data_IF_794647437732
#
_entry.id   IF_794647437732
#
_cell.length_a   1.000
_cell.length_b   1.000
_cell.length_c   1.000
_cell.angle_alpha   90.00
_cell.angle_beta   90.00
_cell.angle_gamma   90.00
#
_symmetry.space_group_name_H-M   'P 1'
#
loop_
_entity.id
_entity.type
_entity.pdbx_description
1 polymer ?
#
# COMPACT_ATOMS: atom_id res chain seq x y z
N UNK A 1 -19.56 -14.88 13.46
CA UNK A 1 -18.76 -16.14 12.36
C UNK A 1 -18.87 -15.38 10.76
N UNK A 2 -20.34 -15.39 10.30
CA UNK A 2 -20.08 -14.60 8.88
C UNK A 2 -19.26 -13.19 8.91
N UNK A 3 -19.95 -12.43 9.87
CA UNK A 3 -19.61 -11.36 9.42
C UNK A 3 -17.95 -11.55 10.12
N UNK A 4 -16.93 -11.62 10.47
CA UNK A 4 -15.82 -12.03 10.78
C UNK A 4 -15.15 -12.41 9.63
N UNK A 5 -15.77 -13.94 8.85
CA UNK A 5 -14.90 -14.44 7.75
C UNK A 5 -15.51 -13.51 7.04
N UNK A 6 -16.27 -12.28 6.48
CA UNK A 6 -16.31 -12.16 4.63
C UNK A 6 -15.20 -10.39 5.61
N UNK A 7 -15.11 -9.81 6.80
CA UNK A 7 -14.62 -8.88 7.00
C UNK A 7 -12.50 -9.68 6.96
N UNK A 8 -12.23 -10.68 7.13
CA UNK A 8 -11.37 -11.77 7.39
C UNK A 8 -10.90 -11.30 5.40
N UNK A 9 -11.92 -12.17 4.90
CA UNK A 9 -11.73 -12.18 3.33
C UNK A 9 -11.60 -11.21 2.66
N UNK A 10 -12.10 -9.94 3.04
CA UNK A 10 -12.07 -8.68 2.35
C UNK A 10 -11.20 -8.22 2.58
N UNK A 11 -10.23 -7.74 3.85
CA UNK A 11 -8.94 -7.09 4.05
C UNK A 11 -7.76 -8.57 3.77
N UNK A 12 -8.09 -9.57 3.49
CA UNK A 12 -7.02 -9.85 2.83
C UNK A 12 -6.91 -9.79 0.93
N UNK A 13 -7.79 -9.79 0.54
CA UNK A 13 -8.04 -9.52 -0.94
C UNK A 13 -7.69 -8.01 -1.16
N UNK A 14 -7.93 -6.72 0.13
CA UNK A 14 -7.13 -5.88 -0.25
C UNK A 14 -5.86 -5.63 0.18
N UNK A 15 -5.21 -6.74 0.52
CA UNK A 15 -3.86 -6.67 0.79
C UNK A 15 -3.28 -7.14 -0.49
N UNK A 16 -4.14 -8.05 -1.44
CA UNK A 16 -3.72 -8.61 -2.13
C UNK A 16 -3.89 -7.41 -3.44
N UNK A 17 -4.60 -6.56 -3.37
CA UNK A 17 -5.13 -5.49 -4.41
C UNK A 17 -3.69 -4.84 -4.42
N UNK A 18 -2.94 -4.35 -3.06
CA UNK A 18 -2.46 -3.26 -2.60
C UNK A 18 -1.21 -3.83 -2.82
N UNK A 19 -0.55 -4.97 -2.81
CA UNK A 19 0.57 -5.29 -3.12
C UNK A 19 0.83 -5.95 -4.83
N UNK A 20 -0.54 -5.75 -5.55
CA UNK A 20 -0.44 -6.02 -6.54
C UNK A 20 -0.08 -4.55 -7.25
N UNK A 21 -0.82 -3.70 -6.98
CA UNK A 21 -0.81 -2.62 -7.33
C UNK A 21 0.83 -1.87 -7.40
N UNK A 22 1.15 -1.95 -6.22
CA UNK A 22 2.43 -1.70 -5.96
C UNK A 22 3.88 -2.36 -6.66
N UNK A 23 3.43 -3.44 -6.90
CA UNK A 23 4.67 -3.99 -7.63
C UNK A 23 4.25 -3.80 -9.57
N UNK A 24 3.26 -3.69 -9.71
CA UNK A 24 2.99 -2.55 -10.83
C UNK A 24 3.59 -1.47 -11.34
N UNK A 25 3.37 -0.79 -10.15
CA UNK A 25 4.09 0.55 -10.34
C UNK A 25 5.90 0.42 -9.82
N UNK A 26 6.70 -0.53 -9.21
CA UNK A 26 7.70 -0.74 -9.71
C UNK A 26 8.29 -1.43 -10.88
N UNK A 27 7.17 -2.10 -10.99
CA UNK A 27 7.89 -2.77 -12.67
C UNK A 27 7.42 -1.53 -13.76
N UNK A 28 6.39 -0.75 -13.70
CA UNK A 28 6.61 0.50 -14.71
C UNK A 28 7.63 1.46 -14.36
N UNK A 29 7.83 1.85 -13.48
CA UNK A 29 8.95 2.62 -13.22
C UNK A 29 10.30 1.78 -13.08
N UNK A 30 10.31 0.81 -13.61
CA UNK A 30 11.37 -0.05 -14.04
C UNK A 30 11.63 0.08 -15.81
N UNK A 31 10.30 0.26 -16.46
CA UNK A 31 10.33 0.08 -18.06
C UNK A 31 10.99 1.41 -18.42
N UNK A 32 10.94 1.60 -19.71
CA UNK A 32 11.27 2.72 -20.66
C UNK A 32 9.44 3.69 -20.14
N UNK A 33 9.34 5.03 -19.93
CA UNK A 33 8.42 5.65 -19.66
C UNK A 33 8.08 6.70 -21.04
N UNK A 34 6.81 6.47 -21.23
CA UNK A 34 6.47 7.18 -22.45
C UNK A 34 5.12 7.76 -21.51
N UNK A 35 3.98 8.20 -22.48
CA UNK A 35 2.62 9.42 -22.17
C UNK A 35 1.91 7.73 -21.68
N UNK A 36 1.43 6.96 -22.08
CA UNK A 36 0.73 5.84 -21.96
C UNK A 36 0.77 5.08 -20.49
N UNK A 37 2.53 4.84 -20.19
CA UNK A 37 3.11 4.39 -19.12
C UNK A 37 2.55 5.46 -17.69
N UNK A 38 2.96 6.29 -18.03
CA UNK A 38 3.19 7.85 -17.29
C UNK A 38 1.71 8.05 -16.97
N UNK A 39 0.41 7.87 -17.50
CA UNK A 39 -0.81 8.17 -17.27
C UNK A 39 -1.44 6.69 -16.98
N UNK A 40 -1.01 5.59 -17.21
CA UNK A 40 -1.52 3.73 -16.44
C UNK A 40 -0.95 4.15 -15.05
N UNK A 41 0.67 4.54 -14.63
CA UNK A 41 1.33 4.41 -13.72
C UNK A 41 0.03 5.88 -12.55
N UNK A 42 -0.23 6.76 -12.52
CA UNK A 42 -1.11 7.83 -11.97
C UNK A 42 -2.58 6.89 -11.84
N UNK A 43 -2.71 5.93 -12.39
CA UNK A 43 -4.44 5.34 -12.55
C UNK A 43 -4.27 4.12 -11.72
N UNK A 44 -3.23 3.67 -11.78
CA UNK A 44 -2.67 2.36 -10.63
C UNK A 44 -2.32 2.81 -9.06
N UNK A 45 -1.73 3.73 -9.28
CA UNK A 45 -1.27 4.78 -7.88
C UNK A 45 -2.18 5.19 -7.17
N UNK A 46 -3.54 5.76 -7.95
CA UNK A 46 -5.22 6.13 -7.23
C UNK A 46 -5.52 5.00 -6.69
N UNK A 47 -5.28 4.16 -7.80
CA UNK A 47 -6.04 2.38 -6.94
C UNK A 47 -5.45 2.00 -5.88
N UNK A 48 -3.98 2.38 -5.99
CA UNK A 48 -3.29 1.49 -4.84
C UNK A 48 -3.59 2.60 -3.36
N UNK A 49 -4.30 3.84 -3.76
CA UNK A 49 -4.77 4.99 -2.49
C UNK A 49 -5.87 4.32 -1.70
N UNK A 50 -6.95 3.57 -2.95
CA UNK A 50 -7.85 3.79 -2.44
C UNK A 50 -8.11 2.20 -1.75
N UNK A 51 -7.66 1.17 -2.13
CA UNK A 51 -7.32 -0.23 -1.80
C UNK A 51 -6.12 0.07 -0.15
N UNK A 52 -5.38 0.68 -0.09
CA UNK A 52 -5.22 1.17 1.19
C UNK A 52 -5.96 1.80 2.12
N UNK A 53 -6.96 3.02 1.24
CA UNK A 53 -8.23 3.50 2.36
C UNK A 53 -9.04 2.41 3.03
N UNK A 54 -9.51 1.60 1.79
CA UNK A 54 -10.24 0.51 2.28
C UNK A 54 -9.45 -0.77 2.87
N UNK A 55 -8.19 -0.77 2.81
CA UNK A 55 -7.65 -2.10 3.96
C UNK A 55 -7.59 -1.19 5.12
N UNK A 56 -7.36 -0.01 5.56
CA UNK A 56 -7.74 0.71 6.78
C UNK A 56 -8.88 0.47 7.62
N UNK A 57 -9.79 0.99 6.32
CA UNK A 57 -11.42 0.25 7.38
C UNK A 57 -11.88 -0.76 7.42
N UNK A 58 -11.49 -1.61 6.54
CA UNK A 58 -12.07 -3.10 6.95
C UNK A 58 -10.75 -3.76 8.40
N UNK A 59 -9.49 -2.99 8.54
CA UNK A 59 -8.27 -3.56 9.96
C UNK A 59 -9.15 -3.10 10.85
N UNK A 60 -9.99 -2.05 10.83
CA UNK A 60 -10.56 -1.58 11.97
C UNK A 60 -11.62 -2.22 12.15
N UNK A 61 -12.13 -2.23 11.48
CA UNK A 61 -13.92 -3.46 11.78
C UNK A 61 -13.70 -4.01 12.03
N UNK A 62 -12.43 -5.46 11.70
CA UNK A 62 -11.76 -6.42 12.44
C UNK A 62 -11.50 -6.62 13.97
N UNK A 63 -10.84 -5.03 14.34
CA UNK A 63 -10.61 -4.96 15.81
C UNK A 63 -11.82 -5.12 16.40
N UNK A 64 -12.70 -3.77 16.21
CA UNK A 64 -13.99 -3.69 16.42
C UNK A 64 -15.52 -4.52 16.92
N UNK A 65 -15.11 -5.30 15.37
CA UNK A 65 -16.14 -6.10 15.27
C UNK A 65 -15.60 -7.94 15.16
N UNK A 66 -14.34 -8.05 14.89
CA UNK A 66 -14.01 -9.75 14.92
C UNK A 66 -13.29 -10.49 16.00
N UNK A 67 -13.37 -11.46 15.82
CA UNK A 67 -13.89 -12.33 16.57
C UNK A 67 -12.58 -12.70 18.12
N UNK A 68 -11.75 -11.62 17.73
CA UNK A 68 -10.52 -11.70 18.75
C UNK A 68 -10.45 -10.23 19.78
N UNK A 69 -11.97 -9.67 19.21
CA UNK A 69 -12.16 -8.53 20.29
C UNK A 69 -11.10 -7.28 19.85
N UNK A 70 -11.71 -6.39 20.51
CA UNK A 70 -10.47 -4.72 20.60
C UNK A 70 -9.45 -5.05 21.87
N UNK A 71 -9.25 -5.67 23.12
CA UNK A 71 -8.32 -5.99 23.62
C UNK A 71 -7.17 -6.84 23.01
N UNK A 72 -7.77 -7.61 22.76
CA UNK A 72 -6.54 -8.23 22.02
C UNK A 72 -5.28 -7.64 21.25
N UNK A 73 -6.08 -7.02 20.31
CA UNK A 73 -5.04 -6.36 19.62
C UNK A 73 -4.50 -4.60 20.29
N UNK A 74 -5.43 -4.19 21.41
CA UNK A 74 -4.50 -3.25 21.92
C UNK A 74 -3.00 -3.52 22.96
N UNK A 75 -3.13 -5.06 23.05
CA UNK A 75 -2.03 -5.21 24.10
C UNK A 75 -1.35 -6.36 23.48
N UNK A 76 -1.68 -6.14 22.14
CA UNK A 76 -0.78 -7.11 21.39
C UNK A 76 0.33 -5.90 20.32
N UNK A 77 1.86 -6.23 20.89
CA UNK A 77 3.32 -5.14 20.40
C UNK A 77 3.21 -5.05 18.60
N UNK A 78 3.09 -6.59 18.60
CA UNK A 78 2.93 -6.80 16.83
C UNK A 78 1.79 -6.16 16.12
N UNK A 79 0.54 -5.65 16.99
CA UNK A 79 -0.05 -5.46 15.83
C UNK A 79 -0.13 -3.54 16.06
N UNK A 80 0.82 -3.22 17.08
CA UNK A 80 0.68 -1.41 17.03
C UNK A 80 2.45 -1.74 16.06
N UNK A 81 3.17 -2.52 15.70
CA UNK A 81 4.55 -2.20 15.20
C UNK A 81 4.03 -2.51 13.22
N UNK A 82 2.81 -3.79 13.31
CA UNK A 82 2.38 -3.71 12.01
C UNK A 82 1.32 -2.42 11.53
N UNK A 83 0.90 -1.68 12.61
CA UNK A 83 0.03 -0.63 12.05
C UNK A 83 0.50 0.68 11.87
N UNK A 84 1.85 0.65 12.96
CA UNK A 84 2.93 1.66 12.60
C UNK A 84 3.55 1.89 11.43
N UNK A 85 3.91 0.34 11.14
CA UNK A 85 4.62 0.05 9.40
C UNK A 85 3.54 0.58 8.25
N UNK A 86 2.41 0.20 8.28
CA UNK A 86 1.05 0.64 7.45
C UNK A 86 1.05 2.33 7.42
N UNK A 87 1.43 2.66 8.45
CA UNK A 87 0.89 4.09 8.77
C UNK A 87 2.42 4.63 7.63
N UNK A 88 3.61 4.05 8.23
CA UNK A 88 4.56 4.74 7.77
C UNK A 88 4.54 4.82 6.11
N UNK A 89 4.48 3.55 5.62
CA UNK A 89 3.90 3.06 4.00
C UNK A 89 2.94 4.20 3.24
N UNK A 90 1.78 4.11 4.28
CA UNK A 90 0.95 5.40 3.44
C UNK A 90 1.61 6.83 3.66
N UNK A 91 2.40 7.28 4.23
CA UNK A 91 3.24 8.93 4.47
C UNK A 91 4.38 8.36 3.41
N UNK A 92 5.10 7.22 3.54
CA UNK A 92 5.64 7.74 2.16
C UNK A 92 5.53 7.36 0.67
N UNK A 93 4.22 6.91 0.55
CA UNK A 93 3.37 6.65 -0.90
C UNK A 93 2.89 8.20 -1.00
N UNK A 94 2.34 9.15 -0.37
CA UNK A 94 2.66 10.46 -0.55
C UNK A 94 3.11 11.11 -1.34
N UNK A 95 4.57 10.78 -1.68
CA UNK A 95 5.85 10.93 -2.47
C UNK A 95 5.80 10.51 -3.94
N UNK A 96 5.71 9.44 -3.85
CA UNK A 96 5.28 9.07 -5.33
C UNK A 96 4.12 9.11 -5.52
N UNK A 97 2.95 9.61 -5.03
CA UNK A 97 1.34 9.98 -5.87
C UNK A 97 1.81 11.71 -5.64
N UNK A 98 2.10 12.65 -5.48
CA UNK A 98 2.53 13.72 -5.63
C UNK A 98 3.13 13.99 -7.17
N UNK A 99 4.16 12.96 -7.40
CA UNK A 99 4.91 13.46 -8.15
C UNK A 99 4.50 12.77 -9.70
N UNK A 100 3.65 11.23 -9.58
CA UNK A 100 2.89 10.91 -10.42
C UNK A 100 1.60 11.99 -11.20
N UNK A 101 0.82 12.23 -10.41
CA UNK A 101 -0.15 13.29 -10.79
C UNK A 101 0.91 14.96 -11.34
N UNK A 102 1.56 15.24 -10.74
CA UNK A 102 2.61 16.46 -11.08
C UNK A 102 2.87 15.77 -12.78
N UNK A 103 3.34 14.84 -12.99
CA UNK A 103 3.69 14.06 -14.40
C UNK A 103 2.42 13.90 -15.58
N UNK A 104 1.46 13.53 -14.57
CA UNK A 104 0.49 13.45 -15.14
C UNK A 104 -0.32 14.88 -16.09
N UNK A 105 -0.43 15.70 -15.13
CA UNK A 105 -0.15 17.14 -15.10
C UNK A 105 0.00 17.79 -16.44
N UNK A 106 1.54 17.78 -16.43
CA UNK A 106 2.63 18.21 -17.43
C UNK A 106 2.46 17.91 -18.55
N UNK A 107 2.03 16.50 -18.86
CA UNK A 107 1.73 15.61 -20.04
C UNK A 107 0.69 16.07 -20.61
N UNK A 108 -0.06 16.14 -19.75
CA UNK A 108 -1.75 16.84 -20.49
C UNK A 108 -1.39 18.37 -20.82
N UNK A 109 -0.14 18.93 -20.26
CA UNK A 109 -0.04 20.30 -20.94
C UNK A 109 1.00 20.18 -22.22
N UNK A 110 1.89 19.34 -21.96
CA UNK A 110 2.87 19.27 -23.76
C UNK A 110 2.37 17.39 -23.19
N UNK A 111 2.20 16.99 -24.58
CA UNK A 111 2.49 15.65 -25.12
C UNK A 111 3.84 14.87 -25.04
N UNK A 112 4.52 15.52 -25.16
CA UNK A 112 6.25 15.61 -25.28
C UNK A 112 7.11 15.20 -24.36
N UNK A 113 6.52 15.36 -22.75
CA UNK A 113 6.81 15.71 -21.40
C UNK A 113 7.57 14.35 -21.31
N UNK A 114 8.40 14.11 -20.73
CA UNK A 114 8.72 12.94 -20.15
C UNK A 114 9.53 13.71 -18.81
N UNK A 115 9.65 12.52 -17.44
CA UNK A 115 10.14 13.08 -16.54
C UNK A 115 11.38 12.85 -16.41
N UNK A 116 12.66 13.41 -15.32
CA UNK A 116 14.06 13.07 -15.56
C UNK A 116 14.06 12.15 -14.79
N UNK A 117 15.47 11.79 -15.55
CA UNK A 117 15.82 9.81 -14.96
C UNK A 117 16.05 10.13 -13.51
N UNK A 118 16.78 11.13 -12.81
CA UNK A 118 17.23 11.18 -11.33
C UNK A 118 15.91 11.13 -10.46
N UNK A 119 14.57 11.77 -11.07
CA UNK A 119 13.35 11.83 -10.32
C UNK A 119 12.67 10.25 -10.53
N UNK A 120 12.27 9.42 -11.95
CA UNK A 120 12.12 8.51 -11.40
C UNK A 120 13.16 7.67 -10.90
N UNK A 121 14.13 7.59 -10.72
CA UNK A 121 14.96 6.84 -10.18
C UNK A 121 14.63 6.86 -8.42
N UNK A 122 14.33 8.10 -7.88
CA UNK A 122 14.15 8.31 -6.61
C UNK A 122 13.07 7.94 -6.10
N UNK A 123 11.86 7.74 -7.12
CA UNK A 123 10.50 7.29 -6.92
C UNK A 123 10.57 5.69 -6.89
N UNK A 124 11.34 4.71 -7.86
CA UNK A 124 11.46 4.01 -7.76
C UNK A 124 12.46 3.65 -6.21
N UNK A 125 12.78 4.03 -5.91
CA UNK A 125 13.83 3.90 -4.57
C UNK A 125 12.20 3.90 -3.43
N UNK A 126 11.74 4.48 -3.85
CA UNK A 126 10.70 4.50 -2.41
C UNK A 126 9.93 3.77 -2.71
N UNK A 127 9.17 3.09 -3.80
CA UNK A 127 8.58 2.12 -4.39
C UNK A 127 9.11 0.79 -3.44
N UNK A 128 9.95 0.50 -3.96
CA UNK A 128 10.95 -0.57 -3.76
C UNK A 128 11.34 -1.16 -1.76
N UNK A 129 11.41 0.60 -1.47
CA UNK A 129 11.72 0.26 0.30
C UNK A 129 9.70 0.04 0.75
N UNK A 130 8.81 0.83 0.12
CA UNK A 130 7.43 0.39 0.87
C UNK A 130 7.24 -1.28 0.39
N UNK A 131 7.96 -1.85 -0.72
CA UNK A 131 7.22 -3.52 -0.90
C UNK A 131 8.13 -3.79 0.09
N UNK A 132 9.28 -3.69 0.75
CA UNK A 132 9.81 -4.37 1.77
C UNK A 132 9.57 -4.15 2.91
N UNK A 133 8.65 -2.78 3.57
CA UNK A 133 7.97 -2.71 4.72
C UNK A 133 6.77 -3.44 4.68
N UNK A 134 6.43 -3.94 3.14
CA UNK A 134 5.49 -4.52 3.62
C UNK A 134 5.10 -6.56 3.85
N UNK A 135 6.45 -6.37 3.45
CA UNK A 135 6.60 -8.06 3.69
C UNK A 135 7.21 -8.18 5.14
N UNK A 136 7.52 -6.63 6.13
CA UNK A 136 7.51 -6.90 7.23
C UNK A 136 6.52 -6.70 7.96
N UNK A 137 5.19 -5.97 7.49
CA UNK A 137 3.94 -6.01 7.61
C UNK A 137 3.37 -7.20 7.90
N UNK A 138 3.48 -8.20 6.72
CA UNK A 138 3.25 -9.80 6.47
C UNK A 138 4.47 -10.79 7.54
N UNK A 139 5.07 -10.19 8.19
CA UNK A 139 6.04 -10.92 8.95
C UNK A 139 5.33 -10.97 10.27
N UNK A 140 5.07 -9.22 10.84
CA UNK A 140 4.42 -8.75 12.18
C UNK A 140 3.12 -9.28 11.99
N UNK A 141 2.08 -9.78 11.09
CA UNK A 141 0.99 -10.76 11.27
C UNK A 141 0.73 -11.59 11.23
N UNK A 142 2.05 -12.08 11.19
CA UNK A 142 2.29 -13.30 11.50
C UNK A 142 2.38 -14.36 12.55
N UNK A 143 3.27 -12.92 13.62
CA UNK A 143 3.94 -12.58 14.69
C UNK A 143 2.82 -12.33 16.01
N UNK A 144 1.96 -11.49 15.52
CA UNK A 144 0.56 -11.08 16.13
C UNK A 144 -0.09 -12.16 16.31
N UNK A 145 -0.42 -13.22 15.04
CA UNK A 145 -1.47 -13.96 14.80
C UNK A 145 -0.87 -15.42 16.21
N UNK A 146 0.26 -15.50 16.65
CA UNK A 146 0.84 -16.46 17.35
C UNK A 146 1.19 -16.03 18.98
N UNK A 147 0.90 -14.63 18.80
CA UNK A 147 0.95 -13.66 20.59
C UNK A 147 0.73 -14.82 21.46
N UNK A 148 1.64 -14.98 22.87
CA UNK A 148 0.47 -15.86 23.86
C UNK A 148 0.82 -17.47 23.60
N UNK A 149 1.44 -17.73 22.49
CA UNK A 149 1.19 -19.61 22.23
C UNK A 149 3.11 -20.01 21.98
N UNK A 150 3.65 -19.18 22.55
CA UNK A 150 5.11 -19.68 22.44
C UNK A 150 5.10 -19.27 23.79
#
# INVERSE_FOLDING_TARGET
MLTDLLLAALHHLLVFALIAMLVAESTLLRGPLDAATLQRLARIDAGYGMAAGFLLVAGLLRVFYGAKGSDFYLHNPWFHAKLGAYVLIGLLSLLPTLRFLRWRKALSANPAFLPEPADVARQRGVVRFELILIAAILVLAAAMARYGGF
#
